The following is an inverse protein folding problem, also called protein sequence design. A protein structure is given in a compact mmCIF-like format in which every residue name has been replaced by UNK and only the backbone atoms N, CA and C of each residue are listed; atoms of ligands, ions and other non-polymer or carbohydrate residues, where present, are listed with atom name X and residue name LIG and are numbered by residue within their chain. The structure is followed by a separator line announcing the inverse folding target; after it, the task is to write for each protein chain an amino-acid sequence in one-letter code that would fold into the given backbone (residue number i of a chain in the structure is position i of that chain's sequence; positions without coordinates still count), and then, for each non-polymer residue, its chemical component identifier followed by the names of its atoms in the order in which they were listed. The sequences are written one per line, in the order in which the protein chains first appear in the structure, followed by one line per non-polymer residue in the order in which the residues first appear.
data_IF_139076730186
#
_entry.id   IF_139076730186
#
_cell.length_a   1.000
_cell.length_b   1.000
_cell.length_c   1.000
_cell.angle_alpha   90.00
_cell.angle_beta   90.00
_cell.angle_gamma   90.00
#
_symmetry.space_group_name_H-M   'P 1'
#
loop_
_entity.id
_entity.type
_entity.pdbx_description
1 polymer ?
#
# COMPACT_ATOMS: atom_id res chain seq x y z
N UNK A 1 -0.78 -26.28 14.19
CA UNK A 1 -0.34 -25.14 14.09
C UNK A 1 1.00 -25.64 14.52
N UNK A 2 2.07 -25.83 13.74
CA UNK A 2 3.28 -25.99 14.11
C UNK A 2 3.99 -24.61 13.96
N UNK A 3 4.96 -24.28 15.00
CA UNK A 3 5.87 -23.09 15.48
C UNK A 3 6.42 -22.54 13.92
N UNK A 4 6.70 -23.37 12.98
CA UNK A 4 6.74 -23.08 11.65
C UNK A 4 6.15 -22.00 11.42
N UNK A 5 4.46 -22.05 11.19
CA UNK A 5 3.75 -21.65 10.46
C UNK A 5 3.42 -20.42 11.21
N UNK A 6 3.71 -19.73 12.77
CA UNK A 6 3.05 -18.76 13.47
C UNK A 6 4.55 -17.54 13.34
N UNK A 7 4.22 -17.13 12.36
CA UNK A 7 4.73 -15.52 12.07
C UNK A 7 4.78 -14.37 13.37
N UNK A 8 3.63 -14.85 14.13
CA UNK A 8 3.49 -13.43 15.05
C UNK A 8 2.60 -12.55 14.65
N UNK A 9 2.28 -11.72 15.27
CA UNK A 9 1.65 -10.90 15.06
C UNK A 9 2.16 -9.51 15.15
N UNK A 10 3.14 -9.08 13.92
CA UNK A 10 4.19 -8.81 14.26
C UNK A 10 4.05 -7.00 13.25
N UNK A 11 3.80 -6.25 13.28
CA UNK A 11 3.22 -5.41 12.07
C UNK A 11 4.50 -4.54 11.81
N UNK A 12 5.83 -4.32 12.92
CA UNK A 12 6.68 -3.71 12.19
C UNK A 12 8.28 -4.48 13.15
N UNK A 13 8.99 -4.94 12.70
CA UNK A 13 10.17 -5.51 13.64
C UNK A 13 11.12 -5.08 12.51
N UNK A 14 12.11 -4.41 12.98
CA UNK A 14 13.36 -3.58 12.39
C UNK A 14 14.52 -2.97 13.17
N UNK A 15 16.11 -3.27 12.43
CA UNK A 15 17.07 -3.16 13.05
C UNK A 15 17.62 -1.88 12.10
N UNK A 16 17.51 -0.93 12.60
CA UNK A 16 18.33 0.35 11.74
C UNK A 16 19.54 0.52 11.95
N UNK A 17 20.35 1.09 10.62
CA UNK A 17 21.68 1.85 10.81
C UNK A 17 22.23 2.86 10.13
N UNK A 18 22.44 4.45 10.62
CA UNK A 18 22.54 4.95 10.25
C UNK A 18 23.92 5.20 9.70
N UNK A 19 24.31 5.73 8.15
CA UNK A 19 25.82 6.20 7.29
C UNK A 19 25.57 7.51 7.77
N UNK A 20 26.60 8.13 8.39
CA UNK A 20 26.25 10.05 8.75
C UNK A 20 26.88 10.47 7.31
N UNK A 21 28.19 9.63 7.29
CA UNK A 21 28.72 10.17 5.82
C UNK A 21 27.71 10.83 4.49
N UNK A 22 26.76 9.56 4.41
CA UNK A 22 25.73 9.19 3.50
C UNK A 22 24.29 10.22 3.18
N UNK A 23 24.25 10.60 4.98
CA UNK A 23 22.55 10.42 5.27
C UNK A 23 22.00 9.39 4.77
N UNK A 24 22.34 7.84 4.92
CA UNK A 24 21.93 7.29 4.53
C UNK A 24 21.54 6.28 5.56
N UNK A 25 20.35 5.20 5.58
CA UNK A 25 19.97 4.09 6.16
C UNK A 25 19.74 3.06 5.79
N UNK A 26 20.22 1.78 6.50
CA UNK A 26 20.10 0.37 6.23
C UNK A 26 19.17 0.16 7.34
N UNK A 27 18.09 -0.62 6.59
CA UNK A 27 16.99 -0.90 7.35
C UNK A 27 16.95 -2.37 7.41
N UNK A 28 16.65 -3.57 7.97
CA UNK A 28 17.01 -4.90 8.05
C UNK A 28 15.51 -5.53 9.19
N UNK A 29 14.74 -6.34 8.11
CA UNK A 29 13.92 -7.25 9.22
C UNK A 29 12.50 -6.59 8.21
N UNK A 30 11.11 -6.66 8.90
CA UNK A 30 9.86 -6.46 8.37
C UNK A 30 9.70 -4.87 8.45
N UNK A 31 9.37 -4.53 7.30
CA UNK A 31 9.43 -2.82 6.81
C UNK A 31 8.29 -2.56 5.82
N UNK A 32 7.72 -1.69 5.75
CA UNK A 32 6.84 -1.43 4.45
C UNK A 32 7.55 -1.01 3.16
N UNK A 33 7.16 -1.30 2.71
CA UNK A 33 7.26 -1.55 0.81
C UNK A 33 7.47 -0.19 0.47
N UNK A 34 8.73 0.26 -0.11
CA UNK A 34 8.69 1.44 -0.97
C UNK A 34 8.32 1.80 -2.15
N UNK A 35 7.26 1.29 -2.46
CA UNK A 35 6.12 1.30 -3.84
C UNK A 35 4.97 2.48 -3.84
N UNK A 36 4.05 2.30 -3.30
CA UNK A 36 3.09 3.47 -3.61
C UNK A 36 3.48 4.04 -2.04
N UNK A 37 2.64 5.46 -2.00
CA UNK A 37 2.66 6.44 -0.79
C UNK A 37 1.97 6.32 -0.11
N UNK A 38 0.75 5.56 -0.34
CA UNK A 38 -0.42 5.08 0.88
C UNK A 38 0.19 3.80 1.29
N UNK A 39 1.00 2.99 0.89
CA UNK A 39 1.76 1.95 1.21
C UNK A 39 2.18 2.80 2.69
N UNK A 40 3.38 3.20 2.33
CA UNK A 40 4.48 4.02 3.03
C UNK A 40 3.77 4.91 4.24
N UNK A 41 2.38 5.76 3.99
CA UNK A 41 1.76 6.11 5.05
C UNK A 41 1.49 5.36 6.18
N UNK A 42 1.58 6.00 7.36
CA UNK A 42 1.29 5.90 8.69
C UNK A 42 0.09 5.32 8.33
N UNK A 43 -0.11 3.94 9.13
CA UNK A 43 -2.25 4.06 9.16
C UNK A 43 -2.49 4.84 10.36
N UNK A 44 -2.30 5.46 11.27
CA UNK A 44 -2.30 5.89 12.12
C UNK A 44 -3.19 7.29 11.95
N UNK A 45 -2.66 8.19 10.58
CA UNK A 45 -2.33 9.57 10.16
C UNK A 45 -3.03 8.98 8.72
N UNK A 46 -3.26 8.44 8.21
CA UNK A 46 -4.49 8.02 7.14
C UNK A 46 -5.43 9.00 7.00
N UNK A 47 -5.72 9.93 6.38
CA UNK A 47 -6.95 10.57 6.33
C UNK A 47 -8.38 10.39 5.73
N UNK A 48 -8.02 9.17 4.76
CA UNK A 48 -9.54 8.39 4.23
C UNK A 48 -9.43 7.10 5.21
N UNK A 49 -10.75 6.70 4.93
CA UNK A 49 -10.36 4.95 6.15
C UNK A 49 -10.06 4.12 5.82
N UNK A 50 -9.50 4.07 4.50
CA UNK A 50 -9.26 2.56 3.98
C UNK A 50 -8.73 3.12 2.95
N UNK A 51 -6.82 2.17 2.36
CA UNK A 51 -6.26 2.52 1.60
C UNK A 51 -6.84 2.14 0.19
N UNK A 52 -5.81 2.26 -0.96
CA UNK A 52 -6.95 2.60 -2.07
C UNK A 52 -6.83 1.21 -2.87
N UNK A 53 -8.04 0.57 -3.16
CA UNK A 53 -7.92 -1.07 -3.35
C UNK A 53 -7.15 -1.26 -4.91
N UNK A 54 -6.40 -0.46 -5.16
CA UNK A 54 -5.03 -0.79 -6.20
C UNK A 54 -3.76 -1.13 -5.25
N UNK A 55 -3.72 -0.82 -4.33
CA UNK A 55 -3.02 -0.66 -3.46
C UNK A 55 -2.80 -1.99 -2.51
N UNK A 56 -3.50 -2.99 -3.13
CA UNK A 56 -3.94 -4.59 -2.47
C UNK A 56 -3.28 -5.22 -3.49
N UNK A 57 -2.33 -5.17 -4.55
CA UNK A 57 -1.66 -5.79 -5.59
C UNK A 57 -0.27 -6.26 -5.00
N UNK A 58 0.04 -5.58 -3.84
CA UNK A 58 1.55 -6.36 -3.34
C UNK A 58 1.59 -6.13 -1.74
N UNK A 59 2.26 -6.33 -1.25
CA UNK A 59 2.40 -6.60 0.47
C UNK A 59 2.38 -5.19 0.62
N UNK A 60 2.28 -4.57 1.96
CA UNK A 60 2.52 -3.71 2.37
C UNK A 60 3.69 -3.62 2.96
N UNK A 61 3.69 -4.68 3.30
CA UNK A 61 4.78 -5.24 4.49
C UNK A 61 5.65 -6.47 3.63
N UNK A 62 7.22 -6.40 3.92
CA UNK A 62 7.59 -7.56 3.61
C UNK A 62 8.97 -7.84 4.38
N UNK A 63 9.33 -8.77 4.20
CA UNK A 63 11.11 -9.29 5.34
C UNK A 63 12.01 -8.92 4.45
N UNK A 64 13.31 -8.28 4.46
CA UNK A 64 14.01 -7.85 4.02
C UNK A 64 14.94 -7.00 4.14
N UNK A 65 15.60 -5.89 3.42
CA UNK A 65 17.14 -5.62 3.52
C UNK A 65 16.37 -4.22 2.43
N UNK A 66 16.20 -2.50 3.36
CA UNK A 66 16.26 -1.50 2.58
C UNK A 66 17.22 -0.64 2.74
N UNK A 67 17.92 -0.01 1.59
CA UNK A 67 18.94 1.01 1.50
C UNK A 67 18.20 2.49 1.66
N UNK A 68 18.09 3.30 2.25
CA UNK A 68 17.72 4.97 1.24
C UNK A 68 18.48 5.61 1.77
N UNK A 69 18.83 6.48 0.70
CA UNK A 69 20.14 7.49 -0.05
C UNK A 69 19.13 8.52 0.42
N UNK A 70 20.21 10.19 0.09
CA UNK A 70 19.63 11.23 0.05
C UNK A 70 20.94 11.86 -0.70
N UNK A 71 21.22 11.34 -2.31
CA UNK A 71 21.93 11.82 -3.34
C UNK A 71 22.81 13.38 -3.01
N UNK A 72 21.42 14.12 -3.02
CA UNK A 72 22.18 15.77 -2.96
C UNK A 72 22.73 16.33 -1.94
N UNK A 73 22.93 15.13 -0.62
CA UNK A 73 24.12 15.81 0.32
C UNK A 73 25.04 15.56 -0.16
N UNK A 74 25.27 15.23 -1.35
CA UNK A 74 27.07 15.35 -2.03
C UNK A 74 27.25 16.83 -1.99
N UNK A 75 26.22 17.98 -2.71
CA UNK A 75 26.18 18.79 -3.26
C UNK A 75 26.17 19.63 -1.68
N UNK A 76 25.06 19.52 -0.97
CA UNK A 76 25.25 20.43 0.28
C UNK A 76 24.04 19.80 1.03
N UNK A 77 24.12 19.79 2.61
CA UNK A 77 23.58 18.97 3.11
C UNK A 77 22.21 19.61 3.47
N UNK A 78 21.82 20.98 3.15
CA UNK A 78 21.19 21.79 2.63
C UNK A 78 19.96 21.16 1.72
N UNK A 79 20.46 20.45 0.99
CA UNK A 79 20.07 19.72 -0.34
C UNK A 79 18.86 18.32 -0.22
N UNK A 80 19.60 17.68 0.73
CA UNK A 80 18.91 16.44 1.53
C UNK A 80 17.53 15.78 1.62
N UNK A 81 16.68 17.20 2.45
CA UNK A 81 15.14 17.02 1.92
C UNK A 81 14.76 16.97 0.43
N UNK A 82 15.15 17.54 -0.59
CA UNK A 82 14.60 17.87 -1.91
C UNK A 82 14.73 16.20 -2.66
N UNK A 83 15.17 15.53 -2.08
CA UNK A 83 15.45 14.51 -3.18
C UNK A 83 15.85 13.12 -2.17
N UNK A 84 14.96 12.01 -2.59
CA UNK A 84 14.88 9.95 -1.53
C UNK A 84 14.83 9.50 -2.46
N UNK A 85 15.97 8.52 -2.41
CA UNK A 85 15.91 7.39 -3.05
C UNK A 85 15.82 6.37 -2.14
N UNK A 86 14.99 4.86 -2.47
CA UNK A 86 14.88 3.67 -2.10
C UNK A 86 14.81 2.56 -1.79
N UNK A 87 15.59 1.59 -2.37
CA UNK A 87 16.03 0.30 -2.76
C UNK A 87 15.63 -0.75 -1.73
N UNK A 88 15.04 -1.48 -2.20
CA UNK A 88 14.16 -2.81 -0.93
C UNK A 88 14.13 -3.89 -1.72
N UNK A 89 15.06 -5.16 -0.75
CA UNK A 89 15.04 -6.56 -1.23
C UNK A 89 13.79 -6.79 -0.55
N UNK A 90 13.28 -7.93 -1.01
CA UNK A 90 12.26 -7.97 -0.16
C UNK A 90 12.05 -9.88 -0.30
N UNK A 91 11.77 -11.14 0.87
CA UNK A 91 11.66 -12.38 0.54
C UNK A 91 10.02 -12.15 -0.29
N UNK A 92 9.08 -11.71 -1.02
CA UNK A 92 7.69 -11.60 -1.21
C UNK A 92 6.95 -12.26 -0.69
N UNK A 93 7.06 -12.90 0.75
CA UNK A 93 6.08 -13.47 1.17
C UNK A 93 5.03 -12.64 2.27
N UNK A 94 5.15 -10.87 2.15
CA UNK A 94 4.58 -10.20 2.55
C UNK A 94 4.88 -10.45 4.47
N UNK A 95 4.20 -9.20 5.50
CA UNK A 95 4.65 -9.29 6.80
C UNK A 95 3.74 -9.92 7.26
N UNK A 96 4.10 -10.67 8.48
CA UNK A 96 3.17 -10.90 9.40
C UNK A 96 2.28 -9.60 10.28
N UNK A 97 1.15 -9.88 9.97
CA UNK A 97 0.96 -8.80 10.95
C UNK A 97 -0.55 -8.09 10.33
N UNK A 98 -0.23 -8.36 9.42
CA UNK A 98 -1.77 -7.31 7.94
C UNK A 98 -2.82 -7.77 8.32
N UNK A 99 -3.71 -7.53 9.23
CA UNK A 99 -4.91 -7.98 9.05
C UNK A 99 -5.68 -6.81 9.55
N UNK A 100 -6.15 -5.92 8.11
CA UNK A 100 -7.59 -6.05 7.40
C UNK A 100 -8.12 -7.42 7.70
N UNK A 101 -9.44 -7.48 7.79
CA UNK A 101 -10.52 -8.59 7.52
C UNK A 101 -10.40 -7.98 5.89
N UNK A 102 -9.82 -9.38 5.14
CA UNK A 102 -9.58 -9.33 4.13
C UNK A 102 -8.08 -9.27 3.18
N UNK A 103 -7.40 -8.86 4.17
CA UNK A 103 -5.96 -8.52 3.98
C UNK A 103 -4.72 -9.36 4.28
N UNK A 104 -5.47 -10.67 4.68
CA UNK A 104 -4.51 -11.63 4.78
C UNK A 104 -3.62 -12.26 4.02
N UNK A 105 -2.49 -11.13 3.86
CA UNK A 105 -1.37 -11.91 2.91
C UNK A 105 -0.30 -12.67 3.17
N UNK A 106 -0.47 -13.59 4.70
CA UNK A 106 0.25 -14.11 5.36
C UNK A 106 -0.34 -15.47 4.49
N UNK A 107 0.93 -15.86 3.58
CA UNK A 107 0.68 -17.49 2.81
C UNK A 107 2.17 -17.78 2.56
N UNK A 108 2.59 -17.89 3.51
CA UNK A 108 3.30 -19.86 3.28
C UNK A 108 3.17 -19.97 5.07
N UNK A 109 2.21 -21.14 5.24
CA UNK A 109 2.36 -22.28 5.84
C UNK A 109 3.00 -23.16 4.77
N UNK A 110 4.32 -23.73 5.42
CA UNK A 110 4.69 -25.12 4.63
C UNK A 110 3.48 -25.65 4.36
N UNK A 111 2.75 -25.67 2.44
CA UNK A 111 1.85 -26.03 2.79
C UNK A 111 2.39 -27.43 2.01
N UNK A 112 2.41 -28.86 3.09
CA UNK A 112 3.18 -29.64 1.95
C UNK A 112 3.01 -29.90 0.67
N UNK A 113 1.87 -29.13 -0.27
CA UNK A 113 1.99 -29.55 -1.79
C UNK A 113 1.98 -28.03 -2.72
N UNK A 114 2.69 -27.08 -1.94
CA UNK A 114 2.52 -26.15 -2.82
C UNK A 114 4.49 -25.74 -2.87
N UNK A 115 5.13 -25.52 -3.79
CA UNK A 115 6.41 -25.50 -4.37
C UNK A 115 6.77 -24.40 -3.36
N UNK A 116 8.41 -24.62 -3.16
CA UNK A 116 9.31 -23.72 -2.50
C UNK A 116 9.53 -22.42 -3.69
N UNK A 117 8.98 -21.32 -3.46
CA UNK A 117 9.09 -20.21 -4.25
C UNK A 117 10.90 -19.86 -3.74
N UNK A 118 11.37 -19.07 -4.21
CA UNK A 118 12.72 -18.65 -3.68
C UNK A 118 12.88 -17.08 -4.34
N UNK A 119 12.29 -17.11 -5.08
CA UNK A 119 12.22 -15.21 -6.30
C UNK A 119 12.33 -14.52 -4.97
N UNK A 120 13.33 -13.43 -4.96
CA UNK A 120 13.16 -12.81 -4.06
C UNK A 120 12.47 -11.33 -4.70
N UNK A 121 11.57 -10.12 -4.05
CA UNK A 121 10.95 -9.34 -4.90
C UNK A 121 12.02 -7.79 -4.68
N UNK A 122 12.09 -7.03 -5.89
CA UNK A 122 12.82 -6.17 -5.80
C UNK A 122 11.73 -4.51 -5.83
N UNK A 123 12.00 -3.78 -5.29
CA UNK A 123 11.58 -2.63 -5.24
C UNK A 123 12.38 -1.53 -5.29
N UNK A 124 12.16 -0.27 -6.10
CA UNK A 124 13.00 1.50 -6.07
C UNK A 124 12.28 1.87 -5.91
N UNK A 125 11.92 3.26 -5.11
CA UNK A 125 11.32 4.39 -5.19
C UNK A 125 12.10 5.57 -5.15
N UNK A 126 12.02 6.72 -6.41
CA UNK A 126 12.35 7.80 -5.85
C UNK A 126 11.10 9.09 -5.72
N UNK A 127 11.97 9.48 -4.79
CA UNK A 127 10.86 10.88 -4.29
C UNK A 127 11.65 12.28 -4.46
N UNK A 128 10.82 13.43 -4.92
CA UNK A 128 11.02 14.59 -5.01
C UNK A 128 10.04 15.44 -4.03
N UNK A 129 10.89 16.26 -3.86
CA UNK A 129 9.72 17.07 -2.44
C UNK A 129 10.40 18.61 -2.66
N UNK A 130 9.39 19.24 -4.13
CA UNK A 130 9.67 20.30 -4.58
C UNK A 130 10.09 21.43 -3.58
N UNK A 131 9.43 22.00 -2.61
CA UNK A 131 9.36 22.66 -1.95
C UNK A 131 10.50 22.45 -0.07
N UNK A 132 10.87 21.23 -0.84
CA UNK A 132 11.78 20.38 0.51
C UNK A 132 10.80 19.82 1.86
N UNK A 133 11.44 19.10 2.43
CA UNK A 133 10.90 18.40 3.33
C UNK A 133 9.95 19.01 4.69
N UNK A 134 9.02 17.93 5.54
CA UNK A 134 8.57 18.90 6.89
C UNK A 134 9.62 19.45 8.04
N UNK A 135 9.45 20.51 8.08
CA UNK A 135 10.38 20.92 9.19
C UNK A 135 9.75 20.90 10.79
N UNK A 136 9.87 20.64 11.81
CA UNK A 136 9.97 19.86 12.69
C UNK A 136 10.52 20.75 13.75
N UNK A 137 10.39 22.09 14.90
CA UNK A 137 10.86 22.98 15.68
C UNK A 137 12.53 22.79 15.52
N UNK A 138 12.47 23.61 14.01
CA UNK A 138 14.07 23.51 14.05
C UNK A 138 15.36 22.10 13.48
N UNK A 139 14.39 20.79 13.59
CA UNK A 139 14.89 19.80 12.92
C UNK A 139 14.42 19.07 11.62
N UNK A 140 14.94 18.88 10.30
CA UNK A 140 14.62 18.52 9.55
C UNK A 140 14.53 17.12 9.66
N UNK A 141 13.14 16.76 9.99
CA UNK A 141 12.99 14.93 10.17
C UNK A 141 12.29 14.24 9.03
N UNK A 142 12.95 15.15 7.91
CA UNK A 142 12.06 14.83 6.45
C UNK A 142 10.64 14.50 6.52
N UNK A 143 10.11 13.85 5.16
CA UNK A 143 8.47 13.50 4.92
C UNK A 143 7.94 13.22 5.98
N UNK A 144 7.26 13.13 6.56
CA UNK A 144 6.16 12.22 7.85
C UNK A 144 5.21 12.16 7.48
N UNK A 145 4.36 11.48 6.67
CA UNK A 145 3.07 11.47 6.08
C UNK A 145 1.96 11.84 7.34
N UNK A 146 1.03 11.96 6.45
CA UNK A 146 -0.16 12.70 7.05
C UNK A 146 0.02 13.77 8.25
N UNK A 147 1.26 13.99 8.33
CA UNK A 147 1.04 15.12 9.75
C UNK A 147 1.22 16.52 8.50
N UNK A 148 1.56 16.82 7.37
CA UNK A 148 1.66 17.87 6.37
C UNK A 148 0.04 18.73 6.45
N UNK A 149 -1.09 17.47 6.68
CA UNK A 149 -2.94 18.51 6.78
C UNK A 149 -2.29 19.25 8.04
N UNK A 150 -1.84 19.59 8.68
CA UNK A 150 -1.71 20.33 9.99
C UNK A 150 -0.28 21.77 10.01
N UNK A 151 0.41 21.39 8.48
CA UNK A 151 1.19 22.58 8.04
C UNK A 151 0.55 23.52 7.48
N UNK A 152 1.13 24.78 7.52
CA UNK A 152 0.55 25.71 7.26
C UNK A 152 1.33 26.44 5.65
N UNK A 153 2.77 25.32 5.42
CA UNK A 153 3.88 25.49 4.49
C UNK A 153 3.37 24.93 3.03
N UNK A 154 3.62 25.60 1.94
CA UNK A 154 2.92 24.78 0.83
C UNK A 154 3.98 23.73 0.84
N UNK A 155 3.96 22.45 0.52
CA UNK A 155 4.55 21.48 0.79
C UNK A 155 4.42 20.25 -1.25
N UNK A 156 5.25 19.87 -1.61
CA UNK A 156 4.80 19.23 -2.78
C UNK A 156 5.50 18.12 -2.97
N UNK A 157 4.88 16.81 -2.92
CA UNK A 157 6.05 15.76 -3.35
C UNK A 157 5.91 14.80 -4.58
N UNK A 158 6.52 14.53 -4.88
CA UNK A 158 6.75 13.98 -6.32
C UNK A 158 7.56 12.17 -6.32
N UNK A 159 6.81 11.25 -5.72
CA UNK A 159 6.91 9.75 -6.17
C UNK A 159 6.98 9.31 -7.24
N UNK A 160 8.06 8.01 -7.59
CA UNK A 160 7.62 7.21 -8.55
C UNK A 160 9.07 5.82 -8.04
N UNK A 161 7.79 4.68 -8.69
CA UNK A 161 8.44 3.49 -7.65
C UNK A 161 8.17 2.35 -8.78
N UNK A 162 9.26 0.97 -8.35
CA UNK A 162 9.28 -0.51 -9.62
C UNK A 162 8.96 -1.11 -8.10
N UNK A 163 7.98 -2.27 -8.86
CA UNK A 163 8.13 -3.10 -8.09
C UNK A 163 8.51 -4.49 -8.96
N UNK A 164 9.60 -5.42 -8.70
CA UNK A 164 9.23 -6.42 -9.53
C UNK A 164 9.68 -8.05 -8.59
N UNK A 165 9.10 -9.32 -9.17
CA UNK A 165 9.27 -10.38 -9.30
C UNK A 165 9.09 -11.17 -9.86
N UNK A 166 10.18 -12.63 -10.02
CA UNK A 166 9.80 -13.68 -11.17
C UNK A 166 9.03 -14.87 -10.55
N UNK A 167 8.61 -14.74 -9.56
CA UNK A 167 8.09 -15.69 -8.61
C UNK A 167 6.84 -14.94 -7.36
N UNK A 168 5.49 -14.49 -8.20
CA UNK A 168 4.60 -14.05 -7.21
C UNK A 168 4.11 -15.10 -6.12
N UNK A 169 4.01 -15.01 -4.95
CA UNK A 169 4.19 -16.28 -3.80
C UNK A 169 3.17 -15.43 -2.95
N UNK A 170 2.28 -14.30 -3.03
CA UNK A 170 1.38 -13.94 -2.26
C UNK A 170 -0.34 -13.82 -3.19
N UNK A 171 -1.61 -14.28 -3.03
CA UNK A 171 -2.40 -13.98 -3.32
C UNK A 171 -3.30 -13.04 -2.52
N UNK A 172 -3.69 -12.15 -4.06
CA UNK A 172 -4.41 -10.88 -3.34
C UNK A 172 -5.71 -10.97 -3.49
N UNK A 173 -6.72 -10.94 -3.04
CA UNK A 173 -7.49 -10.77 -3.41
C UNK A 173 -8.20 -9.51 -3.18
N UNK A 174 -9.97 -8.82 -3.71
CA UNK A 174 -10.06 -7.64 -3.59
C UNK A 174 -10.71 -7.79 -1.74
N UNK A 175 -10.06 -6.86 -1.00
CA UNK A 175 -10.63 -7.11 0.04
C UNK A 175 -12.15 -6.64 0.45
N UNK A 176 -13.03 -6.61 1.60
CA UNK A 176 -13.83 -7.20 1.73
C UNK A 176 -14.59 -5.54 1.68
N UNK A 177 -13.82 -4.53 2.05
CA UNK A 177 -14.45 -3.50 2.26
C UNK A 177 -15.00 -2.66 0.70
N UNK A 178 -14.35 -3.26 -0.36
CA UNK A 178 -14.43 -3.28 -1.96
C UNK A 178 -15.44 -4.13 -2.25
N UNK A 179 -15.96 -5.30 -1.76
CA UNK A 179 -17.25 -6.53 -2.08
C UNK A 179 -18.45 -6.26 -2.16
N UNK A 180 -19.12 -6.96 -3.14
CA UNK A 180 -20.42 -6.22 -2.86
C UNK A 180 -20.82 -8.14 -2.55
N UNK A 181 -21.92 -7.98 -1.03
CA UNK A 181 -21.98 -8.91 -0.25
C UNK A 181 -22.05 -9.98 -0.61
N UNK A 182 -22.55 -10.12 -2.23
CA UNK A 182 -22.57 -12.00 -2.90
C UNK A 182 -21.76 -12.02 -3.86
N UNK A 183 -20.43 -11.26 -3.83
CA UNK A 183 -19.50 -11.15 -4.71
C UNK A 183 -18.68 -12.40 -4.38
N UNK A 184 -17.95 -13.40 -4.87
CA UNK A 184 -16.34 -14.03 -5.04
C UNK A 184 -15.84 -12.64 -4.39
N UNK A 185 -14.44 -13.12 -4.14
CA UNK A 185 -13.49 -12.46 -4.13
C UNK A 185 -12.70 -11.99 -5.42
N UNK A 186 -12.70 -11.23 -5.93
CA UNK A 186 -12.02 -11.84 -7.45
C UNK A 186 -10.37 -11.42 -6.84
N UNK A 187 -9.47 -12.02 -7.39
CA UNK A 187 -7.93 -12.28 -7.68
C UNK A 187 -7.40 -10.99 -7.85
N UNK A 188 -6.87 -9.83 -7.59
CA UNK A 188 -6.05 -8.93 -7.74
C UNK A 188 -4.85 -9.40 -8.61
N UNK A 189 -4.19 -10.41 -8.22
CA UNK A 189 -3.21 -11.06 -8.41
C UNK A 189 -2.81 -12.43 -8.05
N UNK A 190 -2.43 -13.21 -9.37
CA UNK A 190 -2.60 -14.87 -8.81
C UNK A 190 -1.10 -15.59 -8.42
N UNK A 191 -1.04 -15.79 -7.71
CA UNK A 191 -0.33 -16.88 -6.82
C UNK A 191 0.27 -18.32 -7.75
N UNK A 192 1.50 -17.86 -7.57
CA UNK A 192 2.30 -19.74 -8.38
C UNK A 192 2.06 -20.63 -7.59
N UNK A 193 1.24 -21.65 -8.03
CA UNK A 193 1.02 -22.91 -7.43
C UNK A 193 2.23 -24.27 -7.85
N UNK A 194 2.51 -23.85 -8.85
CA UNK A 194 3.49 -25.30 -8.87
C UNK A 194 5.02 -24.33 -9.73
N UNK A 195 6.31 -25.61 -9.49
CA UNK A 195 7.70 -25.06 -9.72
C UNK A 195 7.73 -24.51 -11.40
N UNK A 196 8.56 -23.49 -11.18
CA UNK A 196 8.83 -22.61 -12.38
C UNK A 196 8.96 -23.99 -13.79
N UNK A 197 8.32 -23.79 -15.07
CA UNK A 197 8.85 -25.14 -16.08
C UNK A 197 7.10 -25.74 -16.00
N UNK A 198 6.07 -26.01 -15.49
CA UNK A 198 5.18 -26.40 -15.39
C UNK A 198 5.06 -28.11 -14.96
N UNK A 199 6.05 -28.14 -14.13
CA UNK A 199 5.89 -29.63 -13.65
C UNK A 199 5.22 -29.26 -11.97
N UNK A 200 4.29 -30.27 -11.85
CA UNK A 200 3.77 -30.36 -11.12
C UNK A 200 3.99 -31.26 -9.65
N UNK A 201 3.82 -31.18 -8.65
CA UNK A 201 4.70 -31.97 -7.59
C UNK A 201 4.23 -33.99 -7.55
N UNK A 202 3.75 -34.14 -8.75
CA UNK A 202 4.09 -35.80 -9.41
C UNK A 202 4.46 -36.10 -10.28
N UNK A 203 5.32 -34.83 -11.04
CA UNK A 203 6.30 -35.02 -12.33
C UNK A 203 5.39 -35.09 -13.56
N UNK A 204 4.29 -34.68 -13.16
CA UNK A 204 3.45 -34.29 -14.55
C UNK A 204 3.94 -33.19 -15.56
N UNK A 205 3.51 -32.77 -16.43
CA UNK A 205 3.71 -31.74 -16.96
C UNK A 205 2.67 -31.24 -17.16
N UNK A 206 2.11 -29.37 -16.93
CA UNK A 206 1.28 -29.36 -16.73
C UNK A 206 0.43 -28.77 -18.06
N UNK A 207 -0.60 -28.91 -18.99
CA UNK A 207 -1.38 -28.33 -20.37
C UNK A 207 -1.12 -26.75 -20.09
N UNK A 208 -1.29 -26.58 -21.37
CA UNK A 208 -1.26 -25.07 -21.77
C UNK A 208 -3.09 -25.32 -21.00
N UNK A 209 -3.69 -25.73 -20.93
CA UNK A 209 -5.67 -25.52 -20.46
C UNK A 209 -5.50 -25.98 -18.76
N UNK A 210 -4.44 -26.01 -17.93
CA UNK A 210 -4.11 -25.89 -16.78
C UNK A 210 -4.77 -24.57 -16.03
N UNK A 211 -5.30 -24.85 -14.84
CA UNK A 211 -5.91 -23.72 -14.22
C UNK A 211 -4.82 -22.61 -14.28
N UNK A 212 -5.29 -21.55 -14.27
CA UNK A 212 -4.87 -20.13 -14.19
C UNK A 212 -3.49 -20.16 -12.90
N UNK A 213 -3.22 -20.79 -11.70
CA UNK A 213 -2.34 -20.60 -11.17
C UNK A 213 -1.76 -21.42 -10.83
N UNK A 214 -1.40 -22.31 -12.12
CA UNK A 214 -0.70 -23.53 -13.02
C UNK A 214 0.32 -22.81 -13.48
N UNK A 215 1.65 -23.33 -13.73
CA UNK A 215 2.59 -22.54 -14.22
C UNK A 215 2.52 -23.73 -15.83
N UNK A 216 2.75 -23.13 -16.82
CA UNK A 216 2.82 -23.86 -18.16
C UNK A 216 3.88 -23.88 -19.09
N UNK A 217 4.14 -24.36 -20.39
CA UNK A 217 5.27 -24.37 -21.16
C UNK A 217 5.06 -22.60 -21.70
N UNK A 218 4.06 -22.36 -21.74
CA UNK A 218 3.39 -21.19 -22.66
C UNK A 218 3.12 -20.09 -21.19
N UNK A 219 3.06 -20.49 -19.95
CA UNK A 219 3.35 -19.24 -18.33
C UNK A 219 4.42 -20.30 -18.14
N UNK A 220 5.73 -20.47 -18.25
CA UNK A 220 6.94 -21.19 -17.09
C UNK A 220 6.58 -20.48 -15.71
N UNK A 221 6.31 -18.96 -15.03
CA UNK A 221 6.21 -18.93 -14.25
C UNK A 221 5.53 -17.23 -13.98
N UNK A 222 5.32 -17.18 -13.11
CA UNK A 222 4.10 -15.90 -12.48
C UNK A 222 4.55 -14.83 -11.55
N UNK A 223 5.49 -13.93 -12.82
CA UNK A 223 6.37 -12.83 -12.43
C UNK A 223 4.84 -11.80 -12.37
N UNK A 224 5.66 -10.65 -11.06
CA UNK A 224 4.79 -9.63 -11.92
C UNK A 224 5.90 -8.17 -11.74
N UNK A 225 5.52 -7.03 -12.39
CA UNK A 225 6.28 -5.73 -13.10
C UNK A 225 4.90 -4.53 -12.73
N UNK A 226 5.06 -4.09 -11.32
CA UNK A 226 4.25 -3.03 -10.51
C UNK A 226 5.41 -1.55 -11.18
N UNK A 227 4.42 -0.77 -11.48
CA UNK A 227 5.08 0.67 -11.59
C UNK A 227 4.16 1.82 -11.10
N UNK A 228 4.28 2.49 -10.10
CA UNK A 228 3.56 3.65 -9.47
C UNK A 228 4.04 4.89 -9.71
N UNK A 229 3.14 5.92 -9.71
CA UNK A 229 3.17 7.48 -9.74
C UNK A 229 2.45 8.13 -8.97
N UNK A 230 2.85 8.81 -8.05
CA UNK A 230 2.55 9.34 -7.00
C UNK A 230 2.23 11.07 -6.59
N UNK A 231 1.28 11.98 -5.84
CA UNK A 231 2.09 13.02 -5.56
C UNK A 231 1.37 13.32 -4.23
N UNK A 232 1.48 14.35 -3.47
CA UNK A 232 0.95 14.54 -2.29
C UNK A 232 1.32 16.05 -2.23
N UNK A 233 0.45 17.37 -2.17
CA UNK A 233 0.36 18.56 -1.77
C UNK A 233 -0.61 18.88 -1.02
N UNK A 234 0.40 20.14 -0.16
CA UNK A 234 -0.45 20.83 1.07
C UNK A 234 -0.33 22.04 0.84
N UNK A 235 -0.79 22.86 1.29
CA UNK A 235 -1.24 24.31 1.52
C UNK A 235 -2.31 25.01 2.59
N UNK A 236 -1.69 25.64 3.86
CA UNK A 236 -3.01 26.29 4.46
C UNK A 236 -4.32 25.50 4.65
N UNK A 237 -3.48 24.20 5.24
CA UNK A 237 -4.86 23.45 5.62
C UNK A 237 -5.21 22.53 4.18
N UNK A 238 -5.11 22.83 3.30
CA UNK A 238 -5.66 22.24 1.81
C UNK A 238 -4.59 20.91 1.94
N UNK A 239 -5.22 19.60 1.37
CA UNK A 239 -4.76 18.23 1.10
C UNK A 239 -5.01 17.59 -0.36
N UNK A 240 -4.17 17.38 -0.73
CA UNK A 240 -4.69 16.75 -2.04
C UNK A 240 -3.28 15.62 -2.14
N UNK A 241 -3.51 14.54 -2.50
CA UNK A 241 -2.76 13.07 -2.78
C UNK A 241 -3.70 12.05 -3.84
N UNK A 242 -2.84 11.59 -4.55
CA UNK A 242 -3.08 11.14 -5.82
C UNK A 242 -2.04 9.75 -5.99
N UNK A 243 -2.42 8.59 -6.57
CA UNK A 243 -1.60 7.78 -7.20
C UNK A 243 -2.04 7.41 -8.53
N UNK A 244 -1.25 6.58 -9.23
CA UNK A 244 -1.50 5.95 -10.26
C UNK A 244 -0.71 5.06 -10.44
N UNK A 245 -1.54 3.33 -10.64
CA UNK A 245 -0.43 2.38 -11.15
C UNK A 245 -0.84 1.61 -11.67
N UNK A 246 0.11 0.55 -12.64
CA UNK A 246 -0.02 -0.15 -13.03
C UNK A 246 1.01 -1.73 -12.93
N UNK A 247 0.46 -2.86 -13.21
CA UNK A 247 0.64 -4.20 -13.14
C UNK A 247 0.70 -4.97 -14.14
N UNK A 248 1.63 -5.87 -14.44
CA UNK A 248 1.86 -6.59 -15.86
C UNK A 248 3.13 -7.32 -15.45
N UNK A 249 2.58 -8.49 -15.63
CA UNK A 249 2.85 -9.60 -15.79
C UNK A 249 2.24 -11.21 -15.39
N UNK A 250 2.55 -12.55 -15.88
CA UNK A 250 1.60 -13.54 -15.83
C UNK A 250 1.22 -13.24 -14.38
N UNK A 251 1.15 -12.67 -13.47
CA UNK A 251 0.75 -12.82 -12.22
C UNK A 251 -0.21 -11.85 -12.01
N UNK A 252 -0.05 -10.58 -12.82
CA UNK A 252 -0.65 -9.44 -12.69
C UNK A 252 -2.04 -9.03 -13.09
N UNK A 253 -2.92 -10.19 -13.94
CA UNK A 253 -4.11 -9.80 -14.65
C UNK A 253 -4.02 -8.52 -15.62
N UNK A 254 -2.59 -7.97 -15.89
CA UNK A 254 -2.92 -6.64 -16.10
C UNK A 254 -3.47 -5.59 -15.45
N UNK A 255 -3.65 -5.58 -13.87
CA UNK A 255 -4.10 -4.84 -13.29
C UNK A 255 -3.90 -3.13 -13.35
N UNK A 256 -4.71 -2.25 -13.52
CA UNK A 256 -4.62 -0.80 -13.28
C UNK A 256 -5.47 -0.04 -12.64
N UNK A 257 -4.87 0.81 -11.63
CA UNK A 257 -5.87 1.48 -10.90
C UNK A 257 -5.10 2.88 -10.75
N UNK A 258 -5.98 4.27 -10.57
CA UNK A 258 -5.87 5.80 -9.72
C UNK A 258 -6.57 5.63 -8.33
N UNK A 259 -6.24 6.60 -7.77
CA UNK A 259 -6.94 7.02 -6.87
C UNK A 259 -6.53 8.42 -6.30
N UNK A 260 -7.31 9.28 -6.28
CA UNK A 260 -7.57 10.77 -6.16
C UNK A 260 -8.16 11.01 -4.40
N UNK A 261 -7.22 12.04 -3.64
CA UNK A 261 -8.04 12.15 -2.21
C UNK A 261 -7.69 13.86 -2.13
N UNK A 262 -8.68 14.30 -1.73
CA UNK A 262 -8.96 16.09 -1.45
C UNK A 262 -9.15 15.90 -0.25
N UNK A 263 -9.01 16.63 0.78
CA UNK A 263 -9.76 17.14 1.86
C UNK A 263 -8.82 18.67 2.16
N UNK A 264 -9.50 19.48 3.42
CA UNK A 264 -9.38 20.36 3.94
C UNK A 264 -9.84 20.44 5.29
N UNK A 265 -8.56 20.81 6.13
CA UNK A 265 -8.79 20.74 7.06
C UNK A 265 -8.56 22.47 7.90
N UNK A 266 -10.02 22.40 8.92
CA UNK A 266 -10.41 23.52 9.38
C UNK A 266 -10.48 23.68 11.14
N UNK A 267 -9.36 24.70 11.15
CA UNK A 267 -9.18 24.45 12.48
C UNK A 267 -10.03 25.31 13.14
N UNK A 268 -11.06 24.43 14.37
CA UNK A 268 -11.75 24.98 15.50
C UNK A 268 -11.29 25.99 16.29
N UNK A 269 -10.29 25.03 17.58
CA UNK A 269 -9.96 25.84 18.53
C UNK A 269 -8.70 24.82 19.06
N UNK A 270 -7.91 25.23 20.11
CA UNK A 270 -6.33 24.82 20.55
C UNK A 270 -5.97 23.94 19.17
N UNK A 271 -6.40 22.56 19.40
CA UNK A 271 -5.48 21.55 18.92
C UNK A 271 -6.42 20.85 17.68
N UNK A 272 -8.11 21.15 17.69
CA UNK A 272 -8.84 20.51 17.44
C UNK A 272 -9.17 20.83 16.25
N UNK A 273 -9.47 19.84 15.36
CA UNK A 273 -9.55 19.88 13.63
C UNK A 273 -10.94 19.33 13.27
N UNK A 274 -11.54 19.86 12.22
CA UNK A 274 -12.68 19.50 11.21
C UNK A 274 -12.03 19.48 9.99
N UNK A 275 -11.86 17.53 9.08
CA UNK A 275 -11.09 17.85 7.57
C UNK A 275 -12.69 17.07 6.94
N UNK A 276 -13.35 17.60 6.25
CA UNK A 276 -14.42 17.22 5.04
C UNK A 276 -12.77 16.43 4.24
N UNK A 277 -13.06 14.84 3.60
CA UNK A 277 -12.39 14.30 2.50
C UNK A 277 -13.17 14.03 1.45
N UNK A 278 -13.24 13.71 0.65
CA UNK A 278 -13.14 12.94 -0.81
C UNK A 278 -12.23 12.38 -0.94
N UNK A 279 -12.46 10.95 -1.22
CA UNK A 279 -11.60 10.30 -2.30
C UNK A 279 -12.56 9.79 -3.64
N UNK A 280 -11.50 9.44 -4.68
CA UNK A 280 -12.02 8.78 -6.11
C UNK A 280 -11.29 7.49 -6.18
N UNK A 281 -11.41 6.41 -6.71
CA UNK A 281 -10.50 5.66 -7.01
C UNK A 281 -11.19 4.63 -8.45
N UNK A 282 -10.74 3.95 -9.04
CA UNK A 282 -10.68 3.60 -10.06
C UNK A 282 -9.80 2.12 -10.48
N UNK A 283 -10.35 1.08 -10.47
CA UNK A 283 -9.36 -0.06 -10.89
C UNK A 283 -9.81 -1.36 -11.98
N UNK A 284 -9.02 -1.31 -12.76
CA UNK A 284 -9.34 -2.17 -13.71
C UNK A 284 -8.59 -3.28 -13.85
N UNK A 285 -9.40 -4.65 -14.26
CA UNK A 285 -7.75 -5.59 -14.72
C UNK A 285 -8.57 -6.65 -16.04
N UNK A 286 -7.10 -7.18 -16.35
CA UNK A 286 -7.68 -8.34 -17.51
C UNK A 286 -8.43 -9.53 -16.36
N UNK A 287 -9.26 -9.99 -16.20
CA UNK A 287 -9.68 -10.97 -15.42
C UNK A 287 -9.95 -12.41 -15.78
N UNK A 288 -10.44 -11.97 -17.06
CA UNK A 288 -10.34 -13.58 -17.79
C UNK A 288 -8.79 -13.88 -18.44
N UNK A 289 -8.02 -13.17 -18.59
CA UNK A 289 -6.87 -13.43 -18.70
C UNK A 289 -6.47 -13.86 -20.51
N UNK A 290 -7.49 -12.68 -21.01
CA UNK A 290 -7.71 -13.09 -22.23
C UNK A 290 -6.90 -11.94 -23.66
N UNK A 291 -5.96 -11.05 -22.49
CA UNK A 291 -5.43 -9.75 -23.06
C UNK A 291 -6.00 -9.08 -23.68
N UNK A 292 -7.79 -8.92 -23.01
CA UNK A 292 -8.46 -7.70 -23.35
C UNK A 292 -9.17 -7.61 -22.36
N UNK A 293 -9.39 -6.12 -22.02
CA UNK A 293 -9.95 -5.65 -20.90
C UNK A 293 -11.64 -5.40 -21.64
N UNK A 294 -12.54 -6.02 -20.71
CA UNK A 294 -14.10 -6.40 -21.41
C UNK A 294 -14.50 -4.79 -20.61
N UNK A 295 -15.40 -4.38 -21.01
CA UNK A 295 -16.34 -3.55 -20.99
C UNK A 295 -17.21 -3.93 -19.95
N UNK A 296 -16.78 -3.44 -18.53
CA UNK A 296 -17.45 -3.95 -17.39
C UNK A 296 -16.27 -4.61 -16.08
N UNK A 297 -15.35 -4.24 -16.50
CA UNK A 297 -14.58 -5.61 -15.37
C UNK A 297 -13.54 -4.25 -14.82
N UNK A 298 -14.21 -3.08 -14.22
CA UNK A 298 -14.09 -1.98 -13.80
C UNK A 298 -14.79 -1.89 -12.61
N UNK A 299 -13.67 -1.55 -11.16
CA UNK A 299 -14.24 -0.79 -9.94
C UNK A 299 -14.57 0.68 -10.12
N UNK A 300 -15.31 1.22 -9.43
CA UNK A 300 -15.53 2.65 -9.30
C UNK A 300 -16.22 2.86 -7.88
N UNK A 301 -15.15 3.44 -7.11
CA UNK A 301 -15.30 3.56 -5.81
C UNK A 301 -15.17 5.08 -5.14
N UNK A 302 -16.18 5.18 -4.26
CA UNK A 302 -16.31 6.77 -4.08
C UNK A 302 -16.33 7.00 -2.60
N UNK A 303 -15.97 7.89 -2.01
CA UNK A 303 -15.87 7.66 -0.70
C UNK A 303 -16.10 9.06 -0.23
N UNK A 304 -16.90 9.65 0.56
CA UNK A 304 -17.27 11.62 1.32
C UNK A 304 -17.09 11.10 2.41
N UNK A 305 -16.50 11.63 3.68
CA UNK A 305 -16.54 11.51 4.92
C UNK A 305 -15.53 12.81 5.78
N UNK A 306 -15.99 12.99 6.74
CA UNK A 306 -15.54 13.72 7.54
C UNK A 306 -14.49 13.10 8.83
N UNK A 307 -13.45 13.80 8.72
CA UNK A 307 -12.58 13.54 10.25
C UNK A 307 -12.74 14.45 11.06
N UNK A 308 -12.92 14.12 12.76
CA UNK A 308 -12.78 14.62 14.07
C UNK A 308 -11.64 14.57 14.04
N UNK A 309 -10.43 15.31 14.46
CA UNK A 309 -9.16 15.84 14.97
C UNK A 309 -9.18 15.95 16.39
N UNK A 310 -9.23 15.35 17.29
CA UNK A 310 -8.57 15.60 18.37
C UNK A 310 -7.17 16.13 19.13
N UNK A 311 -6.43 16.80 19.56
CA UNK A 311 -5.15 16.76 19.73
C UNK A 311 -4.07 16.06 19.11
N UNK A 312 -4.34 17.31 17.95
CA UNK A 312 -3.30 16.84 16.53
C UNK A 312 -3.31 15.55 16.11
N UNK A 313 -4.41 15.03 16.10
CA UNK A 313 -4.25 13.50 15.52
C UNK A 313 -4.24 12.58 16.84
N UNK A 314 -4.21 12.56 17.89
CA UNK A 314 -3.92 12.00 18.84
C UNK A 314 -5.20 10.87 19.12
N UNK A 315 -6.73 11.80 18.94
CA UNK A 315 -7.96 11.11 18.63
C UNK A 315 -8.27 11.40 17.58
N UNK A 316 -8.77 10.57 16.88
CA UNK A 316 -9.55 10.57 15.51
C UNK A 316 -11.16 9.89 15.40
N UNK A 317 -12.29 10.84 15.12
CA UNK A 317 -13.29 9.67 14.87
C UNK A 317 -13.82 10.48 13.18
N UNK A 318 -13.83 9.13 12.87
CA UNK A 318 -14.09 9.52 11.11
C UNK A 318 -15.59 8.53 10.70
N UNK A 319 -16.14 9.44 9.97
CA UNK A 319 -17.66 9.39 9.46
C UNK A 319 -17.33 9.20 7.67
N UNK A 320 -17.24 8.02 7.05
CA UNK A 320 -17.47 7.76 6.01
C UNK A 320 -18.57 7.14 5.12
N UNK A 321 -18.99 7.92 4.10
CA UNK A 321 -20.41 7.19 3.36
C UNK A 321 -19.08 6.83 2.04
N UNK A 322 -19.05 5.21 1.60
CA UNK A 322 -18.49 4.63 0.54
C UNK A 322 -19.56 4.40 -0.43
N UNK A 323 -19.42 4.66 -2.11
CA UNK A 323 -19.86 4.63 -2.74
C UNK A 323 -19.53 3.21 -3.88
N UNK A 324 -19.83 1.53 -4.05
CA UNK A 324 -19.11 0.94 -4.82
C UNK A 324 -19.89 0.94 -6.00
N UNK A 325 -19.44 0.92 -7.55
CA UNK A 325 -19.69 0.90 -8.81
C UNK A 325 -18.91 -0.37 -9.17
N UNK A 326 -19.39 -1.69 -10.14
CA UNK A 326 -19.12 -2.67 -11.33
C UNK A 326 -19.43 -3.45 -11.68
N UNK A 327 -19.26 -3.73 -12.72
CA UNK A 327 -19.63 -4.61 -13.54
C UNK A 327 -19.09 -6.38 -13.34
N UNK A 328 -18.30 -6.08 -12.12
CA UNK A 328 -17.78 -7.40 -12.36
C UNK A 328 -18.11 -8.87 -11.71
N UNK A 329 -19.35 -8.54 -10.82
CA UNK A 329 -20.62 -9.21 -10.93
C UNK A 329 -20.80 -10.25 -12.27
N UNK A 330 -21.64 -11.43 -12.40
CA UNK A 330 -21.71 -12.16 -13.46
C UNK A 330 -23.73 -12.22 -13.02
N UNK A 331 -24.68 -11.66 -13.84
CA UNK A 331 -26.09 -12.39 -13.71
C UNK A 331 -25.97 -14.03 -13.30
N UNK A 332 -25.93 -14.34 -12.47
CA UNK A 332 -26.43 -16.05 -12.22
C UNK A 332 -27.07 -16.70 -13.35
N UNK A 333 -27.98 -16.04 -14.28
CA UNK A 333 -28.50 -16.79 -15.06
C UNK A 333 -28.23 -16.55 -16.56
N UNK A 334 -27.61 -15.90 -17.17
CA UNK A 334 -27.57 -15.56 -18.29
C UNK A 334 -25.77 -15.51 -18.38
N UNK A 335 -24.93 -14.87 -17.05
CA UNK A 335 -23.66 -15.11 -17.42
C UNK A 335 -22.96 -13.80 -17.82
N UNK A 336 -24.04 -12.48 -18.04
CA UNK A 336 -23.65 -11.48 -18.47
C UNK A 336 -22.81 -10.40 -17.30
N UNK A 337 -22.35 -9.62 -17.69
CA UNK A 337 -22.08 -8.46 -16.53
C UNK A 337 -23.57 -7.74 -16.16
N UNK A 338 -23.33 -7.89 -14.75
CA UNK A 338 -24.59 -6.87 -13.82
C UNK A 338 -24.13 -5.70 -13.20
N UNK A 339 -24.64 -4.86 -13.63
CA UNK A 339 -24.32 -3.53 -13.21
C UNK A 339 -24.70 -3.69 -11.41
N UNK A 340 -23.51 -3.32 -10.60
CA UNK A 340 -24.00 -3.39 -9.42
C UNK A 340 -23.54 -1.99 -8.57
N UNK A 341 -24.30 -1.45 -7.82
CA UNK A 341 -24.27 -0.48 -6.49
C UNK A 341 -23.97 -0.93 -5.24
N UNK A 342 -23.00 -0.52 -4.74
CA UNK A 342 -23.07 -0.98 -2.63
C UNK A 342 -22.78 0.73 -2.41
N UNK A 343 -23.44 0.73 -0.90
CA UNK A 343 -23.80 1.92 -0.09
C UNK A 343 -23.16 1.20 1.15
N UNK A 344 -22.60 1.58 1.65
CA UNK A 344 -21.82 1.60 2.72
C UNK A 344 -21.47 2.82 4.09
N UNK A 345 -21.94 2.95 5.17
CA UNK A 345 -21.71 3.91 6.13
C UNK A 345 -20.71 3.40 6.94
N UNK A 346 -19.32 3.71 7.50
CA UNK A 346 -18.64 3.77 8.45
C UNK A 346 -18.02 4.30 9.46
N UNK A 347 -18.13 4.04 10.06
CA UNK A 347 -17.73 4.98 11.96
C UNK A 347 -16.31 4.24 12.71
N UNK A 348 -15.20 4.95 12.44
CA UNK A 348 -14.35 4.70 13.07
C UNK A 348 -14.01 5.43 14.13
N UNK A 349 -13.38 5.25 15.14
CA UNK A 349 -13.05 5.71 16.28
C UNK A 349 -11.19 5.42 16.69
N UNK A 350 -10.35 6.01 16.70
CA UNK A 350 -8.76 6.04 17.23
C UNK A 350 -8.38 6.49 17.61
N UNK A 351 -7.67 5.71 18.62
CA UNK A 351 -6.60 6.75 20.11
C UNK A 351 -5.34 5.94 19.84
N UNK A 352 -4.04 7.33 19.54
CA UNK A 352 -2.67 6.92 19.33
C UNK A 352 -1.97 7.08 20.37
N UNK A 353 -1.56 6.39 21.25
CA UNK A 353 -0.62 6.65 22.23
C UNK A 353 1.25 5.79 22.13
N UNK A 354 1.91 6.20 22.47
CA UNK A 354 3.38 6.09 22.96
C UNK A 354 3.18 5.34 24.03
N UNK A 355 4.27 3.96 23.38
CA UNK A 355 4.71 3.20 24.27
C UNK A 355 6.37 3.48 24.96
N UNK A 356 6.88 4.25 24.62
CA UNK A 356 8.16 4.24 24.85
C UNK A 356 9.24 3.72 24.21
N UNK A 357 9.23 3.10 23.21
CA UNK A 357 10.04 1.70 22.73
C UNK A 357 10.83 2.20 21.39
N UNK A 358 10.20 3.68 20.87
CA UNK A 358 10.88 3.91 19.76
C UNK A 358 10.86 5.93 19.99
N UNK A 359 12.50 6.23 19.43
CA UNK A 359 12.66 7.85 19.66
C UNK A 359 11.33 8.74 19.19
N UNK A 360 11.12 9.79 20.03
CA UNK A 360 10.28 10.53 19.85
C UNK A 360 10.48 11.17 18.68
N UNK A 361 11.73 11.26 17.60
CA UNK A 361 12.03 11.82 16.58
C UNK A 361 11.02 11.11 15.67
N UNK A 362 10.66 10.20 15.70
CA UNK A 362 10.36 9.05 14.38
C UNK A 362 8.65 8.87 14.22
N UNK A 363 8.15 9.73 15.78
CA UNK A 363 6.39 9.70 15.64
C UNK A 363 6.17 10.30 14.46
N UNK A 364 5.03 9.79 13.75
CA UNK A 364 4.03 10.84 13.32
C UNK A 364 3.19 11.11 14.15
N UNK A 365 2.57 12.67 13.96
CA UNK A 365 1.76 12.90 14.94
C UNK A 365 1.54 13.30 16.35
N UNK A 366 0.05 13.68 16.80
CA UNK A 366 0.36 14.77 18.12
C UNK A 366 0.97 14.66 19.73
N UNK A 367 1.70 13.52 19.95
CA UNK A 367 2.54 13.48 20.75
C UNK A 367 3.70 14.14 20.78
N UNK A 368 4.56 14.97 19.25
CA UNK A 368 5.56 15.87 19.63
C UNK A 368 5.07 16.89 19.69
N UNK A 369 4.11 17.56 19.55
CA UNK A 369 3.21 18.98 19.79
C UNK A 369 3.01 18.84 21.45
N UNK A 370 3.03 17.88 22.41
CA UNK A 370 2.98 17.96 24.01
C UNK A 370 4.38 18.55 23.73
N UNK A 371 5.24 18.44 23.32
CA UNK A 371 6.57 18.96 24.65
C UNK A 371 6.66 20.43 24.46
N UNK A 372 5.89 21.22 24.05
CA UNK A 372 5.01 22.40 23.79
C UNK A 372 4.81 22.88 25.57
N UNK A 373 4.96 22.21 26.50
CA UNK A 373 4.48 22.21 28.15
C UNK A 373 5.94 21.58 28.79
#
# INVERSE_FOLDING_TARGET
MTLNDSRGLIHEAVIWMNIPILSSRITLGQINVPFNREYIQSSANFISLERSIVTNMLPQFDTGAMIAIHPLEAIDKKYTRYLSLHGFIGNGHGGGGDYGYGRRQDNTAARQNLPQLLAPIYYGRIQYNVFGGLIKKDKDIGWVEGDEIFQDDAKLSLGAAVAQTTQLKTSQPVPVEFLLKDQTPTRLAIQQTTPTGGIDPTGLKSDYLADKTITTPGRPNFGIVGHTYDMTFTWKGFYLNGAWSKFSGSAANQVMGYHGTIGYNFHISGSKYIMPVFKGEFLKGDWNQNQTFEPGEAYYIYWAGINLLGDYHLYKIQLFYQVIHTNTAKNYFINTADNRDARTVYLQFQANFWTGTSSPENISGGAIYRQDY
#
